data_IF_323996235601
#
_entry.id   IF_323996235601
#
_cell.length_a   1.000
_cell.length_b   1.000
_cell.length_c   1.000
_cell.angle_alpha   90.00
_cell.angle_beta   90.00
_cell.angle_gamma   90.00
#
_symmetry.space_group_name_H-M   'P 1'
#
loop_
_entity.id
_entity.type
_entity.pdbx_description
1 polymer ?
#
# COMPACT_ATOMS: atom_id res chain seq x y z
N UNK A 1 -33.74 -58.74 35.26
CA UNK A 1 -33.53 -59.00 33.96
C UNK A 1 -34.48 -57.82 32.98
N UNK A 2 -33.36 -56.72 33.07
CA UNK A 2 -32.79 -56.55 31.65
C UNK A 2 -33.38 -56.92 30.47
N UNK A 3 -33.95 -55.96 29.78
CA UNK A 3 -33.09 -55.34 28.44
C UNK A 3 -33.51 -53.69 28.19
N UNK A 4 -32.74 -53.06 28.18
CA UNK A 4 -33.31 -51.44 27.53
C UNK A 4 -32.52 -51.55 25.56
N UNK A 5 -33.49 -50.79 25.27
CA UNK A 5 -33.10 -50.34 24.04
C UNK A 5 -32.53 -49.18 23.74
N UNK A 6 -31.23 -48.77 23.33
CA UNK A 6 -30.53 -47.78 23.45
C UNK A 6 -31.19 -46.98 22.11
N UNK A 7 -31.57 -45.70 22.11
CA UNK A 7 -31.76 -44.41 20.97
C UNK A 7 -30.22 -44.11 20.52
N UNK A 8 -29.41 -44.45 19.88
CA UNK A 8 -28.01 -43.58 19.44
C UNK A 8 -28.64 -42.22 18.66
N UNK A 9 -28.88 -41.00 18.60
CA UNK A 9 -28.78 -39.99 18.07
C UNK A 9 -27.39 -39.65 17.47
N UNK A 10 -27.17 -39.54 16.16
CA UNK A 10 -26.14 -39.06 15.68
C UNK A 10 -25.76 -37.81 15.62
N UNK A 11 -25.20 -36.47 16.75
CA UNK A 11 -24.82 -35.79 16.40
C UNK A 11 -23.51 -35.77 15.42
N UNK A 12 -24.00 -35.41 14.05
CA UNK A 12 -23.16 -35.02 12.76
C UNK A 12 -22.87 -33.22 13.26
N UNK A 13 -22.37 -32.94 14.03
CA UNK A 13 -21.00 -31.84 14.14
C UNK A 13 -20.81 -31.20 12.89
N UNK A 14 -21.71 -30.48 12.28
CA UNK A 14 -21.31 -29.30 10.91
C UNK A 14 -19.86 -28.23 12.00
N UNK A 15 -18.74 -28.49 12.03
CA UNK A 15 -17.67 -28.14 12.16
C UNK A 15 -18.05 -26.70 11.08
N UNK A 16 -19.12 -25.75 10.92
CA UNK A 16 -18.28 -24.73 10.32
C UNK A 16 -17.13 -23.82 10.71
N UNK A 17 -15.58 -24.62 10.07
CA UNK A 17 -15.12 -23.39 9.90
C UNK A 17 -15.29 -21.75 9.10
N UNK A 18 -15.84 -20.88 10.37
CA UNK A 18 -15.93 -19.33 10.01
C UNK A 18 -14.43 -19.43 9.43
N UNK A 19 -14.13 -19.47 8.18
CA UNK A 19 -13.17 -18.83 7.85
C UNK A 19 -13.32 -17.64 7.88
N UNK A 20 -12.41 -16.54 8.79
CA UNK A 20 -12.48 -15.59 8.98
C UNK A 20 -11.87 -14.97 7.53
N UNK A 21 -12.70 -14.07 7.12
CA UNK A 21 -12.67 -14.11 5.70
C UNK A 21 -11.44 -12.48 5.83
N UNK A 22 -10.31 -13.50 5.21
CA UNK A 22 -8.63 -12.12 4.68
C UNK A 22 -9.55 -11.09 4.13
N UNK A 23 -9.33 -9.87 4.83
CA UNK A 23 -9.21 -8.57 4.05
C UNK A 23 -7.84 -8.06 4.02
N UNK A 24 -8.22 -7.30 2.69
CA UNK A 24 -7.45 -6.19 1.85
C UNK A 24 -7.91 -5.07 2.37
N UNK A 25 -6.84 -4.22 2.84
CA UNK A 25 -7.48 -2.73 2.90
C UNK A 25 -6.19 -2.08 1.99
N UNK A 26 -6.31 -0.76 1.40
CA UNK A 26 -5.53 -0.15 1.04
C UNK A 26 -5.73 1.12 1.72
N UNK A 27 -4.32 1.97 1.70
CA UNK A 27 -4.48 3.45 2.45
C UNK A 27 -4.70 4.20 1.60
N UNK A 28 -5.50 5.09 1.94
CA UNK A 28 -6.21 6.34 0.96
C UNK A 28 -5.68 7.41 1.57
N UNK A 29 -5.30 8.38 1.08
CA UNK A 29 -5.32 10.02 1.45
C UNK A 29 -6.20 10.37 1.02
N UNK A 30 -6.91 11.34 1.94
CA UNK A 30 -8.22 12.28 1.60
C UNK A 30 -7.73 13.69 1.07
N UNK A 31 -6.58 13.98 1.26
CA UNK A 31 -5.93 15.27 1.05
C UNK A 31 -6.30 15.31 -0.83
N UNK A 32 -5.83 14.15 -1.43
CA UNK A 32 -5.59 13.64 -2.81
C UNK A 32 -7.36 13.36 -3.69
N UNK A 33 -8.49 13.70 -2.98
CA UNK A 33 -9.66 13.27 -3.16
C UNK A 33 -10.57 14.90 -3.10
N UNK A 34 -9.78 15.78 -3.15
CA UNK A 34 -10.92 17.31 -3.08
C UNK A 34 -11.69 17.26 -4.29
N UNK A 35 -11.26 16.82 -5.39
CA UNK A 35 -12.45 16.37 -6.79
C UNK A 35 -13.38 15.78 -7.06
N UNK A 36 -13.17 14.61 -6.11
CA UNK A 36 -14.22 13.22 -6.10
C UNK A 36 -15.58 13.75 -6.00
N UNK A 37 -15.89 12.99 -7.41
CA UNK A 37 -17.23 12.43 -7.32
C UNK A 37 -17.83 11.08 -6.96
N UNK A 38 -18.92 10.66 -6.21
CA UNK A 38 -19.25 9.26 -6.64
C UNK A 38 -18.79 8.58 -7.44
N UNK A 39 -19.16 8.86 -8.64
CA UNK A 39 -18.31 8.27 -9.60
C UNK A 39 -17.17 8.14 -9.83
N UNK A 40 -15.93 8.99 -9.56
CA UNK A 40 -14.51 8.69 -9.20
C UNK A 40 -14.68 8.03 -8.51
N UNK A 41 -15.22 7.88 -7.48
CA UNK A 41 -14.78 6.84 -5.82
C UNK A 41 -15.14 5.57 -6.45
N UNK A 42 -16.35 5.14 -7.31
CA UNK A 42 -16.70 4.15 -7.78
C UNK A 42 -15.42 3.66 -8.88
N UNK A 43 -14.70 4.28 -9.39
CA UNK A 43 -13.44 3.93 -10.66
C UNK A 43 -12.54 3.40 -9.68
N UNK A 44 -11.58 4.11 -8.89
CA UNK A 44 -11.23 3.71 -8.13
C UNK A 44 -11.60 2.78 -6.46
N UNK A 45 -12.66 2.39 -6.66
CA UNK A 45 -13.06 1.00 -5.63
C UNK A 45 -13.16 0.05 -6.82
N UNK A 46 -13.39 -0.21 -8.36
CA UNK A 46 -13.12 -1.14 -8.94
C UNK A 46 -11.89 -1.48 -9.54
N UNK A 47 -11.15 -0.31 -9.43
CA UNK A 47 -9.73 -0.62 -9.69
C UNK A 47 -8.96 -1.53 -8.85
N UNK A 48 -9.50 -0.63 -7.54
CA UNK A 48 -8.61 -1.54 -6.12
C UNK A 48 -9.60 -3.10 -6.47
N UNK A 49 -10.90 -2.65 -6.45
CA UNK A 49 -11.71 -4.73 -6.55
C UNK A 49 -10.47 -5.46 -7.83
N UNK A 50 -10.43 -4.83 -8.80
CA UNK A 50 -9.79 -5.78 -9.88
C UNK A 50 -8.04 -6.23 -9.15
N UNK A 51 -7.68 -5.28 -8.57
CA UNK A 51 -6.24 -5.74 -7.14
C UNK A 51 -6.01 -6.07 -6.10
N UNK A 52 -7.27 -6.81 -6.30
CA UNK A 52 -7.91 -8.22 -4.95
C UNK A 52 -7.70 -6.89 -3.18
N UNK A 53 -8.12 -5.88 -3.84
CA UNK A 53 -8.55 -4.92 -2.55
C UNK A 53 -9.60 -4.59 -2.09
N UNK A 54 -10.48 -4.97 -1.40
CA UNK A 54 -11.58 -4.92 -0.42
C UNK A 54 -11.83 -3.40 0.23
N UNK A 55 -10.95 -2.92 0.34
CA UNK A 55 -11.67 -2.06 1.19
C UNK A 55 -10.44 -0.68 0.79
N UNK A 56 -11.03 0.58 1.73
CA UNK A 56 -9.95 1.72 1.64
C UNK A 56 -9.57 1.84 3.14
N UNK A 57 -8.76 2.32 3.69
CA UNK A 57 -8.32 2.96 5.05
C UNK A 57 -8.05 4.84 5.21
N UNK A 58 -8.89 5.13 4.87
CA UNK A 58 -9.55 6.68 4.79
C UNK A 58 -8.65 7.70 6.12
N UNK A 59 -7.45 7.67 5.26
CA UNK A 59 -6.05 8.60 6.20
C UNK A 59 -7.09 10.28 6.09
N UNK A 60 -6.82 11.06 6.97
CA UNK A 60 -7.07 12.42 6.69
C UNK A 60 -6.71 12.66 8.59
N UNK A 61 -6.58 14.59 8.30
CA UNK A 61 -5.93 15.05 9.28
C UNK A 61 -7.25 15.80 10.31
N UNK A 62 -7.34 16.61 11.10
CA UNK A 62 -7.74 17.50 12.00
C UNK A 62 -8.22 18.39 10.85
N UNK A 63 -9.65 18.32 10.58
CA UNK A 63 -10.15 19.13 9.53
C UNK A 63 -9.23 21.00 9.33
N UNK A 64 -9.44 21.23 10.66
CA UNK A 64 -9.32 23.08 11.25
C UNK A 64 -7.29 22.99 11.31
N UNK A 65 -6.72 21.83 10.95
CA UNK A 65 -5.90 22.22 11.36
C UNK A 65 -4.77 22.83 9.95
N UNK A 66 -5.25 22.79 8.98
CA UNK A 66 -4.48 23.60 7.61
C UNK A 66 -5.39 24.97 7.28
N UNK A 67 -4.63 25.47 6.48
CA UNK A 67 -5.14 27.09 6.12
C UNK A 67 -4.92 26.85 4.30
N UNK A 68 -6.10 26.61 3.54
CA UNK A 68 -7.81 27.04 3.97
C UNK A 68 -7.81 25.24 5.07
N UNK A 69 -9.05 25.70 5.24
CA UNK A 69 -9.92 24.30 6.24
C UNK A 69 -9.35 22.93 5.32
N UNK A 70 -9.52 21.74 5.69
CA UNK A 70 -10.18 20.75 4.97
C UNK A 70 -11.28 20.07 4.98
N UNK A 71 -12.65 20.81 5.68
CA UNK A 71 -13.63 20.39 6.15
C UNK A 71 -14.59 19.81 4.89
N UNK A 72 -14.07 20.15 3.81
CA UNK A 72 -14.64 19.23 2.86
C UNK A 72 -14.63 17.99 2.27
N UNK A 73 -13.29 17.21 3.13
CA UNK A 73 -13.28 15.90 3.55
C UNK A 73 -14.57 15.08 4.49
N UNK A 74 -15.37 15.64 5.11
CA UNK A 74 -16.61 15.74 5.28
C UNK A 74 -17.46 14.72 4.64
N UNK A 75 -17.45 15.96 3.57
CA UNK A 75 -18.51 15.42 2.28
C UNK A 75 -17.90 14.45 1.19
N UNK A 76 -16.47 14.43 0.81
CA UNK A 76 -15.72 13.62 -0.16
C UNK A 76 -16.12 11.82 1.02
N UNK A 77 -15.84 12.35 2.12
CA UNK A 77 -15.81 10.83 2.66
C UNK A 77 -17.27 10.14 2.84
N UNK A 78 -18.72 11.01 2.88
CA UNK A 78 -19.98 10.91 2.59
C UNK A 78 -19.88 10.27 1.20
N UNK A 79 -19.31 11.08 0.48
CA UNK A 79 -19.39 10.34 -1.28
C UNK A 79 -18.92 8.98 -1.51
N UNK A 80 -17.70 8.77 -0.51
CA UNK A 80 -17.20 8.10 -0.50
C UNK A 80 -17.85 6.39 -0.04
N UNK A 81 -18.69 6.76 1.28
CA UNK A 81 -19.45 5.66 1.74
C UNK A 81 -20.79 5.52 0.69
N UNK A 82 -21.38 6.01 -0.05
CA UNK A 82 -22.13 6.38 -1.14
C UNK A 82 -22.20 5.34 -2.17
N UNK A 83 -20.54 5.56 -2.43
CA UNK A 83 -20.35 4.73 -3.96
C UNK A 83 -19.94 3.26 -3.48
N UNK A 84 -18.81 3.38 -1.96
CA UNK A 84 -19.01 2.20 -1.54
C UNK A 84 -19.82 1.06 -1.32
N UNK A 85 -21.36 1.39 -0.82
CA UNK A 85 -22.54 0.51 -0.90
C UNK A 85 -22.67 0.19 -2.14
N UNK A 86 -23.06 1.22 -3.45
CA UNK A 86 -23.43 0.38 -4.86
C UNK A 86 -22.25 -0.59 -5.53
N UNK A 87 -20.78 -0.54 -4.47
CA UNK A 87 -19.87 -1.42 -5.32
C UNK A 87 -19.41 -2.59 -4.42
N UNK A 88 -20.24 -2.63 -2.91
CA UNK A 88 -20.15 -3.89 -2.19
C UNK A 88 -18.44 -3.58 -1.39
N UNK A 89 -17.94 -2.43 -1.67
CA UNK A 89 -16.59 -1.87 -1.18
C UNK A 89 -16.68 -1.99 0.11
N UNK A 90 -15.65 -1.84 1.06
CA UNK A 90 -15.41 -1.29 2.69
C UNK A 90 -14.46 -0.19 2.60
N UNK A 91 -14.94 0.44 4.09
CA UNK A 91 -14.64 1.63 4.24
C UNK A 91 -14.05 1.63 5.81
N UNK A 92 -13.13 1.85 6.25
CA UNK A 92 -12.74 2.29 7.71
C UNK A 92 -12.01 3.35 7.82
N UNK A 93 -12.35 4.08 8.95
CA UNK A 93 -11.21 5.46 8.97
C UNK A 93 -9.71 5.21 9.65
N UNK A 94 -8.88 6.18 9.17
CA UNK A 94 -7.86 6.60 9.65
C UNK A 94 -7.37 7.62 9.87
N UNK A 95 -7.43 7.61 11.47
CA UNK A 95 -7.33 9.35 11.87
C UNK A 95 -5.47 9.80 12.08
N UNK A 96 -5.23 10.32 11.19
CA UNK A 96 -3.91 11.13 11.08
C UNK A 96 -3.57 12.21 12.25
N UNK A 97 -2.57 11.58 13.18
CA UNK A 97 -2.16 12.14 14.71
C UNK A 97 -1.43 13.02 14.82
N UNK A 98 -0.08 12.20 13.42
CA UNK A 98 0.88 13.00 13.45
C UNK A 98 1.23 14.50 13.17
N UNK A 99 -0.13 15.46 12.96
CA UNK A 99 -0.25 16.95 13.09
C UNK A 99 -0.27 17.72 14.04
N UNK A 100 1.29 18.30 14.12
CA UNK A 100 1.23 19.13 15.56
C UNK A 100 1.34 20.42 15.32
N UNK A 101 1.67 21.22 14.40
CA UNK A 101 2.47 21.97 14.25
C UNK A 101 1.25 23.28 14.50
N UNK A 102 0.08 22.98 13.88
CA UNK A 102 -1.18 23.83 13.95
C UNK A 102 -1.70 23.59 15.30
N UNK A 103 -1.42 23.06 16.59
CA UNK A 103 -1.72 22.86 17.97
C UNK A 103 -3.81 22.61 17.56
N UNK A 104 -4.04 21.99 16.72
CA UNK A 104 -5.22 20.93 16.43
C UNK A 104 -5.48 19.96 16.23
N UNK A 105 -5.88 19.19 17.38
CA UNK A 105 -5.95 17.88 17.74
C UNK A 105 -7.30 17.27 17.37
N UNK A 106 -7.25 15.65 17.13
CA UNK A 106 -8.70 15.26 17.02
C UNK A 106 -8.95 15.13 18.34
N UNK A 107 -10.56 15.16 18.46
CA UNK A 107 -11.26 15.42 19.75
C UNK A 107 -12.10 14.13 19.40
N UNK A 108 -12.37 13.74 20.78
CA UNK A 108 -12.96 12.44 20.35
C UNK A 108 -14.71 12.11 20.13
N UNK A 109 -15.31 13.49 20.65
CA UNK A 109 -16.78 13.81 20.14
C UNK A 109 -16.56 14.04 18.34
N UNK A 110 -15.74 14.61 18.07
CA UNK A 110 -15.84 14.64 16.45
C UNK A 110 -15.78 13.61 16.05
N UNK A 111 -14.40 12.81 16.22
CA UNK A 111 -14.39 11.11 15.76
C UNK A 111 -15.40 10.40 16.02
N UNK A 112 -15.97 10.41 17.10
CA UNK A 112 -17.15 9.61 17.38
C UNK A 112 -18.73 10.13 16.49
N UNK A 113 -18.76 11.31 16.35
CA UNK A 113 -20.03 11.78 15.21
C UNK A 113 -19.54 11.16 13.89
N UNK A 114 -18.15 11.93 13.68
CA UNK A 114 -17.69 11.12 11.93
C UNK A 114 -17.88 9.10 11.73
N UNK A 115 -17.54 8.38 13.01
CA UNK A 115 -17.73 7.26 12.79
C UNK A 115 -19.04 6.72 12.99
N UNK A 116 -20.03 7.08 14.01
CA UNK A 116 -21.36 6.89 13.63
C UNK A 116 -22.35 6.96 12.88
N UNK A 117 -21.68 8.23 11.77
CA UNK A 117 -22.53 8.73 11.08
C UNK A 117 -22.36 7.70 9.77
N UNK A 118 -21.78 6.86 10.08
CA UNK A 118 -21.87 5.95 8.67
C UNK A 118 -22.00 4.09 9.34
N UNK A 119 -22.72 4.49 10.84
CA UNK A 119 -22.75 2.85 11.43
C UNK A 119 -23.20 2.16 10.97
N UNK A 120 -24.58 2.89 10.54
CA UNK A 120 -25.76 1.93 9.49
C UNK A 120 -25.09 1.56 8.06
N UNK A 121 -24.20 1.85 7.46
CA UNK A 121 -23.66 1.75 6.17
C UNK A 121 -23.32 0.27 6.29
N UNK A 122 -23.53 -0.42 4.91
CA UNK A 122 -22.99 -1.44 4.81
C UNK A 122 -21.82 -1.82 3.98
N UNK A 123 -21.09 -0.26 4.07
CA UNK A 123 -19.68 -0.09 3.37
C UNK A 123 -18.75 0.15 4.40
N UNK A 124 -19.37 0.24 5.91
CA UNK A 124 -18.55 0.22 6.91
C UNK A 124 -17.64 -1.27 7.49
N UNK A 125 -16.36 -0.91 7.28
CA UNK A 125 -15.73 -2.05 7.88
C UNK A 125 -15.82 -2.48 9.18
N UNK A 126 -15.59 -3.60 9.53
CA UNK A 126 -16.18 -4.14 10.75
C UNK A 126 -15.17 -5.32 11.40
N UNK A 127 -15.15 -5.12 12.69
CA UNK A 127 -14.48 -6.65 13.34
C UNK A 127 -14.99 -7.06 14.06
N UNK A 128 -15.76 -8.32 13.78
CA UNK A 128 -16.65 -9.07 14.43
C UNK A 128 -18.01 -8.28 14.43
N UNK A 129 -18.75 -7.82 15.13
CA UNK A 129 -19.93 -6.72 14.97
C UNK A 129 -19.44 -5.47 15.32
N UNK A 130 -18.32 -4.93 15.98
CA UNK A 130 -17.89 -3.44 15.95
C UNK A 130 -17.08 -3.02 15.08
N UNK A 131 -17.56 -1.94 14.85
CA UNK A 131 -16.68 -0.91 13.65
C UNK A 131 -14.98 -0.75 13.82
N UNK A 132 -14.74 -1.11 12.65
CA UNK A 132 -13.08 -1.31 13.12
C UNK A 132 -12.71 0.02 12.58
N UNK A 133 -11.68 0.56 13.45
CA UNK A 133 -11.02 2.16 13.44
C UNK A 133 -9.43 1.77 13.50
N UNK A 134 -8.85 3.06 12.65
CA UNK A 134 -7.28 2.69 12.95
C UNK A 134 -6.64 4.58 13.26
N UNK A 135 -5.83 4.73 13.58
CA UNK A 135 -4.65 5.86 13.56
C UNK A 135 -3.59 5.86 13.05
N UNK A 136 -3.24 7.14 12.67
CA UNK A 136 -1.39 6.74 12.24
C UNK A 136 -0.64 8.09 13.45
N UNK A 137 0.50 7.14 13.96
CA UNK A 137 1.48 8.05 14.65
C UNK A 137 1.17 8.65 16.38
N UNK A 138 0.08 8.12 16.51
CA UNK A 138 -0.52 8.87 17.69
C UNK A 138 0.63 8.98 18.83
N UNK A 139 1.50 7.71 19.02
CA UNK A 139 2.43 7.69 19.98
C UNK A 139 3.19 9.13 19.86
N UNK A 140 3.50 9.56 19.36
CA UNK A 140 4.59 10.88 18.04
C UNK A 140 4.11 12.21 19.09
N UNK A 141 3.31 12.05 19.60
CA UNK A 141 2.28 13.16 20.44
C UNK A 141 1.48 13.21 21.42
N UNK A 142 1.68 14.01 22.05
CA UNK A 142 1.55 13.80 23.84
C UNK A 142 0.39 13.82 23.79
N UNK A 143 -0.62 14.44 22.95
CA UNK A 143 -1.95 14.43 22.76
C UNK A 143 -3.05 13.24 22.89
N UNK A 144 -2.26 12.65 22.35
CA UNK A 144 -2.80 10.77 21.83
C UNK A 144 -2.31 9.72 22.87
N UNK A 145 -2.37 9.54 24.20
CA UNK A 145 -2.33 8.19 25.20
C UNK A 145 -3.14 7.52 25.05
N UNK A 146 -3.01 6.29 26.30
CA UNK A 146 -3.71 5.65 26.38
C UNK A 146 -5.17 5.88 26.52
N UNK A 147 -5.41 6.98 27.57
CA UNK A 147 -6.58 7.15 27.83
C UNK A 147 -7.21 8.19 26.74
N UNK A 148 -6.71 8.73 25.62
CA UNK A 148 -7.41 8.89 24.69
C UNK A 148 -7.75 7.97 23.83
N UNK A 149 -7.54 6.50 23.46
CA UNK A 149 -8.09 5.88 22.91
C UNK A 149 -9.15 5.22 23.91
N UNK A 150 -9.09 5.29 25.44
CA UNK A 150 -10.41 4.35 26.20
C UNK A 150 -11.50 5.80 25.91
N UNK A 151 -11.11 6.87 26.01
CA UNK A 151 -12.24 7.67 26.00
C UNK A 151 -12.91 7.93 24.09
N UNK A 152 -12.21 7.60 23.34
CA UNK A 152 -12.81 7.18 21.54
C UNK A 152 -13.89 6.24 22.09
N UNK A 153 -13.19 5.06 22.44
CA UNK A 153 -13.49 3.83 22.78
C UNK A 153 -15.20 3.70 23.19
N UNK A 154 -15.21 4.84 24.70
CA UNK A 154 -16.12 4.80 25.60
C UNK A 154 -17.12 6.01 25.11
N UNK A 155 -16.94 6.71 24.39
CA UNK A 155 -17.72 7.38 23.74
C UNK A 155 -18.69 6.90 22.14
N UNK A 156 -17.74 6.37 21.48
CA UNK A 156 -18.34 5.39 20.49
C UNK A 156 -19.18 4.13 21.36
N UNK A 157 -19.17 3.56 22.52
CA UNK A 157 -20.14 2.96 23.08
C UNK A 157 -21.32 3.41 23.76
N UNK A 158 -21.07 4.61 24.25
CA UNK A 158 -21.97 5.54 24.84
C UNK A 158 -23.55 5.69 23.54
N UNK A 159 -22.69 5.93 22.19
CA UNK A 159 -23.41 6.73 21.56
C UNK A 159 -24.19 5.30 20.46
N UNK A 160 -23.73 4.01 21.60
CA UNK A 160 -24.40 2.81 20.73
C UNK A 160 -23.95 1.78 19.54
N UNK A 161 -22.72 2.63 19.24
CA UNK A 161 -21.66 2.18 17.81
C UNK A 161 -20.24 1.50 18.41
N UNK A 162 -20.34 0.85 18.87
CA UNK A 162 -18.66 0.57 19.70
C UNK A 162 -18.08 0.15 18.65
N UNK A 163 -16.10 0.55 18.61
CA UNK A 163 -15.03 0.39 17.72
C UNK A 163 -14.47 -0.74 18.46
N UNK A 164 -13.58 -1.66 17.09
CA UNK A 164 -12.37 -2.14 17.59
C UNK A 164 -11.28 -1.11 16.72
N UNK A 165 -10.42 -1.03 17.96
CA UNK A 165 -9.27 -0.04 17.56
C UNK A 165 -7.97 -0.40 17.14
N UNK A 166 -7.22 -0.12 16.32
CA UNK A 166 -6.21 -1.29 16.16
C UNK A 166 -5.14 0.05 15.25
N UNK A 167 -4.79 0.61 16.16
CA UNK A 167 -4.24 2.07 15.71
C UNK A 167 -2.63 1.50 15.01
N UNK A 168 -1.94 2.03 14.56
CA UNK A 168 -0.44 2.23 13.72
C UNK A 168 0.25 3.24 14.79
N UNK A 169 0.79 2.87 16.09
CA UNK A 169 1.81 3.38 16.86
C UNK A 169 3.30 3.24 16.48
N UNK A 170 4.16 3.79 15.10
CA UNK A 170 4.55 4.01 14.39
C UNK A 170 6.18 3.52 15.45
N UNK A 171 6.33 4.61 16.39
CA UNK A 171 7.68 4.37 17.16
C UNK A 171 8.06 2.98 17.66
N UNK A 172 6.70 2.32 17.84
CA UNK A 172 7.01 0.81 18.53
C UNK A 172 7.03 0.12 17.05
N UNK A 173 7.01 0.69 15.83
CA UNK A 173 7.09 -0.39 14.85
C UNK A 173 8.20 -0.30 14.35
N UNK A 174 9.04 0.76 14.37
CA UNK A 174 10.18 0.75 14.38
C UNK A 174 11.34 0.64 14.84
N UNK A 175 11.27 0.58 16.28
CA UNK A 175 12.01 -0.02 17.79
C UNK A 175 11.96 -1.76 17.71
N UNK A 176 10.73 -2.13 16.68
CA UNK A 176 10.64 -3.66 16.66
C UNK A 176 11.65 -4.35 15.66
N UNK A 177 12.22 -3.21 14.81
CA UNK A 177 13.57 -3.14 13.86
C UNK A 177 14.89 -4.22 14.25
N UNK A 178 14.90 -3.75 15.81
CA UNK A 178 16.05 -3.84 16.66
C UNK A 178 15.37 -4.58 17.95
N UNK A 179 14.49 -4.46 18.28
CA UNK A 179 14.18 -5.32 19.64
C UNK A 179 12.56 -6.00 19.56
N UNK A 180 12.32 -6.30 18.67
CA UNK A 180 10.75 -6.88 18.53
C UNK A 180 10.10 -7.36 19.60
N UNK A 181 10.57 -8.16 20.02
CA UNK A 181 9.63 -8.37 21.76
C UNK A 181 9.18 -7.66 22.76
N UNK A 182 10.44 -6.47 22.46
CA UNK A 182 10.58 -6.17 23.65
C UNK A 182 9.49 -4.62 23.54
N UNK A 183 9.60 -4.80 22.04
CA UNK A 183 8.90 -3.32 21.40
C UNK A 183 7.53 -3.49 21.47
N UNK A 184 6.83 -4.74 21.05
CA UNK A 184 5.67 -5.31 21.37
C UNK A 184 5.21 -5.70 22.74
N UNK A 185 5.81 -5.77 23.72
CA UNK A 185 5.78 -5.93 25.03
C UNK A 185 5.47 -4.76 25.58
N UNK A 186 6.37 -3.59 25.10
CA UNK A 186 6.09 -1.80 25.72
C UNK A 186 5.21 -1.29 24.70
N UNK A 187 4.49 -1.67 24.11
CA UNK A 187 3.32 -0.83 22.98
C UNK A 187 1.81 -1.28 24.07
N UNK A 188 1.46 -3.15 24.51
CA UNK A 188 0.38 -3.69 25.45
C UNK A 188 1.06 -2.98 26.45
N UNK A 189 2.28 -2.98 26.97
CA UNK A 189 1.91 -1.78 28.66
C UNK A 189 1.61 -0.02 28.46
N UNK A 190 2.00 0.42 27.72
CA UNK A 190 1.89 1.77 27.14
C UNK A 190 0.19 2.27 26.87
N UNK A 191 -0.19 1.04 25.72
CA UNK A 191 -1.68 0.99 25.59
C UNK A 191 -2.39 -0.11 25.76
N UNK A 192 -2.99 -0.32 26.75
CA UNK A 192 -3.86 -1.41 27.09
C UNK A 192 -5.43 -1.67 26.52
N UNK A 193 -5.78 -0.08 26.38
CA UNK A 193 -6.64 0.28 25.55
C UNK A 193 -6.79 -0.24 24.07
N UNK A 194 -5.84 -0.51 23.74
CA UNK A 194 -6.10 -0.70 22.08
C UNK A 194 -6.30 -2.15 21.85
N UNK A 195 -7.45 -2.88 20.70
CA UNK A 195 -8.12 -3.78 20.94
C UNK A 195 -7.18 -4.75 19.61
N UNK A 196 -6.61 -4.27 18.75
CA UNK A 196 -6.19 -4.83 17.22
C UNK A 196 -4.72 -4.00 17.52
N UNK A 197 -3.73 -4.15 16.30
CA UNK A 197 -2.38 -3.39 16.47
C UNK A 197 -2.57 -3.20 14.46
N UNK A 198 -1.85 -2.04 13.88
CA UNK A 198 -1.68 -1.85 12.63
C UNK A 198 0.25 -1.51 12.30
N UNK A 199 0.47 -2.28 12.21
CA UNK A 199 2.09 -2.72 12.03
C UNK A 199 2.59 -1.56 10.68
N UNK A 200 2.30 -0.47 10.84
CA UNK A 200 3.08 0.47 9.88
C UNK A 200 4.32 0.49 9.26
N UNK A 201 5.23 -0.36 9.58
CA UNK A 201 6.96 0.22 9.25
C UNK A 201 6.72 -1.23 8.07
N UNK A 202 6.36 -0.74 6.66
CA UNK A 202 6.16 -1.14 5.35
C UNK A 202 7.39 -1.36 4.62
N UNK A 203 8.47 -0.62 5.15
CA UNK A 203 10.09 -0.19 4.24
C UNK A 203 10.58 -0.82 5.03
N UNK A 204 11.97 -1.82 4.84
CA UNK A 204 13.18 -0.95 5.84
C UNK A 204 13.80 -0.31 6.02
N UNK A 205 14.33 0.06 7.47
CA UNK A 205 15.28 1.03 7.90
C UNK A 205 16.34 0.62 7.36
N UNK A 206 16.88 -0.48 7.07
CA UNK A 206 18.49 -0.74 6.59
C UNK A 206 18.38 -1.22 4.95
N UNK A 207 19.96 -1.16 4.69
CA UNK A 207 19.74 -1.64 3.04
C UNK A 207 19.74 -3.07 3.47
N UNK A 208 18.58 -3.81 3.51
CA UNK A 208 18.31 -5.25 3.79
C UNK A 208 16.46 -5.55 3.52
N UNK A 209 16.36 -6.96 3.40
CA UNK A 209 14.80 -7.07 2.97
C UNK A 209 14.08 -7.36 4.16
N UNK A 210 13.35 -6.76 4.49
CA UNK A 210 12.08 -6.99 5.83
C UNK A 210 11.65 -8.44 5.58
N UNK A 211 11.59 -8.92 7.20
CA UNK A 211 11.44 -10.05 7.64
C UNK A 211 10.29 -9.94 8.34
N UNK A 212 9.71 -11.08 8.77
CA UNK A 212 8.16 -11.47 9.28
C UNK A 212 8.37 -11.06 10.97
N UNK A 213 10.02 -10.91 11.47
CA UNK A 213 10.10 -11.32 12.87
C UNK A 213 9.42 -10.29 13.58
N UNK A 214 9.51 -9.06 12.98
CA UNK A 214 8.34 -7.78 14.07
C UNK A 214 7.42 -8.61 14.06
N UNK A 215 6.71 -8.75 13.04
CA UNK A 215 5.25 -8.75 12.77
C UNK A 215 4.94 -9.75 13.62
N UNK A 216 5.61 -11.02 13.70
CA UNK A 216 5.20 -12.58 14.81
C UNK A 216 5.38 -11.73 16.40
N UNK A 217 5.89 -11.30 16.82
CA UNK A 217 5.82 -10.30 17.98
C UNK A 217 5.29 -9.51 18.30
N UNK A 218 4.40 -8.80 17.30
CA UNK A 218 3.21 -8.19 17.74
C UNK A 218 2.13 -9.22 17.37
N UNK A 219 2.30 -9.87 16.78
CA UNK A 219 0.45 -10.91 16.87
C UNK A 219 0.72 -11.47 17.88
N UNK A 220 1.73 -12.14 18.60
CA UNK A 220 1.84 -12.95 19.74
C UNK A 220 1.74 -11.74 20.81
N UNK A 221 1.65 -10.73 20.92
CA UNK A 221 1.83 -9.62 22.01
C UNK A 221 0.55 -9.53 22.50
N UNK A 222 -0.37 -9.27 21.40
CA UNK A 222 -1.79 -9.44 20.89
C UNK A 222 -2.31 -10.71 21.59
N UNK A 223 -1.78 -11.29 21.10
CA UNK A 223 -2.70 -12.84 21.72
C UNK A 223 -2.39 -12.99 23.00
N UNK A 224 -0.67 -13.00 23.25
CA UNK A 224 -0.89 -13.02 24.71
C UNK A 224 -1.49 -12.19 25.71
N UNK A 225 -2.27 -10.86 25.54
CA UNK A 225 -2.86 -10.55 26.19
C UNK A 225 -3.99 -9.90 26.03
N UNK A 226 -4.89 -11.49 25.37
CA UNK A 226 -6.20 -11.76 25.13
C UNK A 226 -6.96 -10.29 24.59
N UNK A 227 -6.65 -9.95 23.64
CA UNK A 227 -6.78 -9.11 22.25
C UNK A 227 -7.69 -9.60 21.03
N UNK A 228 -8.42 -8.93 21.00
CA UNK A 228 -9.09 -9.81 20.36
C UNK A 228 -9.94 -8.74 18.57
N UNK A 229 -8.61 -7.59 18.54
CA UNK A 229 -9.04 -6.99 17.64
C UNK A 229 -8.08 -7.95 16.03
N UNK A 230 -7.63 -7.12 15.15
CA UNK A 230 -6.81 -7.65 13.90
C UNK A 230 -5.63 -7.31 13.96
N UNK A 231 -4.59 -7.81 14.18
CA UNK A 231 -3.19 -7.94 13.61
C UNK A 231 -3.15 -7.27 11.73
N UNK A 232 -2.59 -6.20 11.96
CA UNK A 232 -2.97 -5.22 10.52
C UNK A 232 -1.38 -5.30 10.09
N UNK A 233 -1.08 -5.74 9.14
CA UNK A 233 0.38 -5.72 8.44
C UNK A 233 -0.21 -5.00 7.02
N UNK A 234 1.08 -3.92 6.88
CA UNK A 234 1.72 -2.84 5.89
C UNK A 234 2.51 -3.65 4.56
N UNK A 235 1.78 -3.93 3.89
CA UNK A 235 2.90 -3.92 2.84
C UNK A 235 2.82 -2.86 1.57
N UNK A 236 4.25 -2.22 0.44
CA UNK A 236 4.10 -1.37 0.13
C UNK A 236 5.08 -1.77 -1.34
N UNK A 237 4.77 -1.15 -2.34
CA UNK A 237 5.69 -1.64 -3.79
C UNK A 237 7.13 -0.75 -3.56
N UNK A 238 7.11 1.14 -3.29
CA UNK A 238 8.03 1.73 -2.94
C UNK A 238 8.05 3.15 -1.90
N UNK A 239 8.92 3.40 -1.81
CA UNK A 239 8.83 4.43 -1.05
C UNK A 239 9.85 6.15 -1.56
N UNK A 240 9.61 6.82 -2.27
CA UNK A 240 10.15 7.81 -2.31
C UNK A 240 9.58 9.23 -2.09
N UNK A 241 10.24 10.56 -1.46
CA UNK A 241 9.55 11.55 -1.28
C UNK A 241 10.94 12.76 -1.35
N UNK A 242 10.86 13.38 -1.84
CA UNK A 242 11.43 15.09 -2.08
C UNK A 242 10.46 15.82 -1.49
N UNK A 243 10.25 16.67 -0.30
CA UNK A 243 9.01 17.43 0.17
C UNK A 243 9.44 18.83 -0.51
N UNK A 244 10.57 18.52 -0.43
CA UNK A 244 11.26 20.18 -1.22
C UNK A 244 11.37 21.60 -0.10
N UNK A 245 11.11 21.50 1.27
CA UNK A 245 11.03 22.12 2.11
C UNK A 245 12.08 22.77 3.06
N UNK A 246 12.92 21.97 2.78
CA UNK A 246 14.19 22.85 3.14
C UNK A 246 14.87 21.99 4.84
N UNK A 247 13.99 20.66 4.47
CA UNK A 247 14.19 20.00 5.77
C UNK A 247 15.09 18.43 4.77
N UNK A 248 16.05 18.71 5.33
CA UNK A 248 16.82 17.34 4.67
C UNK A 248 16.40 15.69 5.20
N UNK A 249 15.67 16.10 6.73
CA UNK A 249 14.88 14.52 6.92
C UNK A 249 13.86 14.03 5.75
N UNK A 250 12.93 15.40 5.15
CA UNK A 250 12.00 15.11 4.65
C UNK A 250 12.40 14.57 2.69
N UNK A 251 13.39 14.45 2.88
CA UNK A 251 13.95 13.71 1.66
C UNK A 251 14.85 12.59 1.72
N UNK A 252 14.15 11.62 1.19
CA UNK A 252 14.31 10.32 0.80
C UNK A 252 14.11 9.25 0.45
N UNK A 253 14.45 8.19 0.24
CA UNK A 253 14.46 6.66 -0.46
C UNK A 253 13.95 5.60 0.45
N UNK A 254 13.67 4.74 0.50
CA UNK A 254 13.66 3.46 1.04
C UNK A 254 14.39 2.06 0.09
N UNK A 255 14.97 1.28 0.72
CA UNK A 255 15.51 -0.04 -0.01
C UNK A 255 14.20 -0.39 -0.41
N UNK A 256 13.68 -0.42 -1.71
CA UNK A 256 12.43 -1.29 -2.57
C UNK A 256 12.69 -1.66 -3.53
N UNK A 257 13.72 -2.14 -4.01
CA UNK A 257 13.94 -2.44 -5.37
C UNK A 257 13.26 -3.68 -5.75
N UNK A 258 12.80 -4.76 -4.95
CA UNK A 258 12.69 -5.85 -4.90
C UNK A 258 11.16 -5.94 -3.59
N UNK A 259 11.26 -5.20 -2.81
CA UNK A 259 9.91 -5.02 -1.33
C UNK A 259 8.72 -5.97 -1.73
N UNK A 260 8.69 -5.18 -2.79
CA UNK A 260 6.88 -5.98 -3.13
C UNK A 260 6.49 -6.86 -3.57
N UNK A 261 6.93 -7.07 -4.56
CA UNK A 261 7.17 -9.02 -4.67
C UNK A 261 7.65 -9.66 -3.23
N UNK A 262 8.89 -9.58 -3.05
CA UNK A 262 8.81 -10.75 -2.07
C UNK A 262 8.49 -10.39 -0.81
N UNK A 263 8.12 -9.34 0.23
CA UNK A 263 7.26 -9.24 1.09
C UNK A 263 5.41 -10.08 0.88
N UNK A 264 4.95 -9.41 -0.54
CA UNK A 264 3.89 -10.26 -1.07
C UNK A 264 4.01 -11.85 -1.07
N UNK A 265 5.14 -12.31 -1.55
CA UNK A 265 5.59 -14.02 -1.77
C UNK A 265 5.70 -14.37 -0.31
N UNK A 266 6.78 -13.92 0.68
CA UNK A 266 6.33 -14.21 1.88
C UNK A 266 4.96 -13.98 3.00
N UNK A 267 4.10 -13.38 2.41
CA UNK A 267 3.25 -13.79 2.60
C UNK A 267 2.42 -14.41 2.03
N UNK A 268 2.05 -14.79 0.93
CA UNK A 268 1.48 -15.65 0.14
C UNK A 268 1.80 -17.27 0.08
N UNK A 269 3.32 -17.49 0.42
CA UNK A 269 3.51 -19.13 1.18
C UNK A 269 3.38 -19.01 2.77
N UNK A 270 2.59 -18.09 3.32
CA UNK A 270 2.18 -18.28 4.49
C UNK A 270 3.39 -18.67 5.63
N UNK A 271 4.86 -17.60 4.92
CA UNK A 271 5.71 -17.57 6.46
C UNK A 271 5.25 -16.88 7.48
N UNK A 272 4.14 -15.95 7.55
CA UNK A 272 3.10 -14.97 8.54
C UNK A 272 1.91 -14.72 7.49
N UNK A 273 0.74 -14.84 8.70
CA UNK A 273 -0.53 -14.78 7.89
C UNK A 273 -0.86 -13.92 8.94
N UNK A 274 -1.48 -12.25 8.41
CA UNK A 274 -1.93 -11.63 9.43
C UNK A 274 -3.34 -11.48 8.84
N UNK A 275 -4.29 -10.39 9.87
CA UNK A 275 -5.66 -11.23 9.48
C UNK A 275 -5.83 -9.72 9.07
N UNK A 276 -5.10 -8.56 8.53
CA UNK A 276 -5.97 -7.66 7.41
C UNK A 276 -4.49 -7.30 6.78
N UNK A 277 -4.49 -7.36 5.53
CA UNK A 277 -3.42 -6.72 4.73
C UNK A 277 -3.74 -5.08 4.44
N UNK A 278 -2.67 -4.36 5.20
CA UNK A 278 -3.28 -2.30 4.27
C UNK A 278 -1.96 -2.64 3.39
N UNK A 279 -2.32 -1.93 1.81
CA UNK A 279 -1.52 -2.05 1.18
C UNK A 279 -1.30 0.01 1.30
N UNK A 280 0.08 0.19 1.27
CA UNK A 280 0.42 1.43 1.30
C UNK A 280 0.81 1.73 -0.02
N UNK A 281 0.54 2.71 -0.99
CA UNK A 281 -1.14 3.02 -0.74
C UNK A 281 -2.08 3.04 -2.10
N UNK A 282 -2.99 3.19 -2.20
CA UNK A 282 -3.64 3.35 -3.15
C UNK A 282 -3.69 4.40 -3.74
N UNK A 283 -3.10 6.09 -2.99
CA UNK A 283 -3.40 7.33 -4.09
C UNK A 283 -2.24 8.22 -3.38
N UNK A 284 -1.22 7.93 -2.41
CA UNK A 284 -0.31 8.63 -2.01
C UNK A 284 1.04 9.15 -3.03
N UNK A 285 0.48 10.16 -3.81
CA UNK A 285 1.76 10.45 -4.91
C UNK A 285 2.68 10.97 -4.32
N UNK A 286 2.91 12.08 -3.22
CA UNK A 286 4.13 12.84 -2.76
C UNK A 286 5.33 11.72 -2.38
N UNK A 287 4.87 10.31 -1.98
CA UNK A 287 5.40 9.04 -1.06
C UNK A 287 5.81 8.09 -2.16
N UNK A 288 5.44 8.42 -3.65
CA UNK A 288 5.88 7.21 -4.72
C UNK A 288 5.60 6.08 -4.20
N UNK A 289 4.40 6.00 -3.53
CA UNK A 289 4.41 4.41 -3.38
C UNK A 289 2.37 3.96 -3.57
N UNK A 290 2.09 4.68 -4.49
CA UNK A 290 0.64 4.87 -4.44
C UNK A 290 0.69 3.79 -5.59
N UNK A 291 -0.95 2.89 -5.96
CA UNK A 291 -0.84 2.01 -6.72
C UNK A 291 -1.65 2.26 -8.01
N UNK A 292 -3.11 3.45 -7.62
CA UNK A 292 -3.51 4.45 -8.45
C UNK A 292 -3.20 4.75 -9.64
N UNK A 293 -3.51 4.68 -10.61
CA UNK A 293 -3.28 5.51 -11.74
C UNK A 293 -2.79 6.84 -11.87
N UNK A 294 -2.15 7.80 -12.10
CA UNK A 294 -1.90 9.00 -12.15
C UNK A 294 -3.39 9.58 -12.40
N UNK A 295 -3.43 10.78 -11.19
CA UNK A 295 -4.45 11.56 -11.16
C UNK A 295 -4.42 12.82 -12.59
N UNK A 296 -5.44 13.03 -13.07
CA UNK A 296 -5.25 15.13 -13.76
C UNK A 296 -4.52 15.56 -13.23
N UNK A 297 -2.95 16.42 -13.28
CA UNK A 297 -2.81 17.21 -13.16
C UNK A 297 -2.29 18.67 -13.85
N UNK A 298 -2.89 18.59 -15.12
CA UNK A 298 -3.43 19.88 -15.88
C UNK A 298 -4.73 19.84 -16.29
N UNK A 299 -6.02 19.13 -16.50
CA UNK A 299 -7.37 19.44 -16.14
C UNK A 299 -7.63 20.00 -14.75
N UNK A 300 -7.67 20.74 -14.09
CA UNK A 300 -8.41 21.39 -13.56
C UNK A 300 -9.65 20.52 -12.92
N UNK A 301 -10.36 20.86 -14.00
CA UNK A 301 -11.96 20.57 -14.07
C UNK A 301 -12.26 18.50 -14.32
N UNK A 302 -11.05 18.15 -14.21
CA UNK A 302 -11.23 16.69 -13.75
C UNK A 302 -11.24 15.83 -12.73
N UNK A 303 -12.44 15.06 -12.49
CA UNK A 303 -13.37 14.49 -11.42
C UNK A 303 -11.67 13.88 -10.14
N UNK A 304 -10.62 13.76 -10.79
CA UNK A 304 -9.55 13.07 -10.06
C UNK A 304 -8.38 14.19 -9.96
N UNK A 305 -8.15 15.58 -10.28
CA UNK A 305 -7.62 16.54 -10.49
C UNK A 305 -6.61 16.70 -8.71
N UNK A 306 -5.46 16.18 -8.99
CA UNK A 306 -4.42 16.61 -7.76
C UNK A 306 -3.47 18.20 -8.11
N UNK A 307 -4.09 18.91 -6.77
CA UNK A 307 -2.36 19.68 -6.67
C UNK A 307 -1.42 19.44 -5.89
N UNK A 308 -0.19 19.87 -6.56
CA UNK A 308 0.85 19.48 -5.79
C UNK A 308 1.68 21.10 -5.21
N UNK A 309 2.31 20.39 -4.24
CA UNK A 309 2.95 21.49 -3.44
C UNK A 309 4.55 21.17 -3.34
N UNK A 310 5.06 22.83 -3.22
CA UNK A 310 6.78 22.60 -3.46
C UNK A 310 7.07 21.77 -4.56
N UNK A 311 6.90 21.81 -5.78
CA UNK A 311 7.42 21.39 -7.13
C UNK A 311 7.03 19.22 -6.64
N UNK A 312 6.90 18.89 -6.22
CA UNK A 312 6.64 17.27 -6.03
C UNK A 312 5.50 16.63 -7.23
N UNK A 313 4.84 17.79 -8.25
CA UNK A 313 5.09 17.38 -9.31
C UNK A 313 5.83 16.78 -10.42
N UNK A 314 7.21 17.24 -10.03
CA UNK A 314 8.91 17.08 -10.76
C UNK A 314 9.09 16.02 -10.85
N UNK A 315 8.26 15.30 -9.71
CA UNK A 315 9.02 13.10 -9.51
C UNK A 315 7.47 12.43 -9.35
N UNK A 316 6.41 13.09 -9.90
CA UNK A 316 5.38 12.40 -9.85
C UNK A 316 4.37 12.16 -11.10
N UNK A 317 4.96 13.52 -12.04
CA UNK A 317 4.41 13.48 -13.48
C UNK A 317 5.33 12.28 -13.97
N UNK A 318 4.17 11.58 -15.10
CA UNK A 318 4.74 10.49 -16.04
C UNK A 318 5.37 8.88 -15.37
N UNK A 319 5.41 9.00 -13.94
CA UNK A 319 5.82 8.09 -13.13
C UNK A 319 4.45 6.83 -12.94
N UNK A 320 4.38 5.78 -13.83
CA UNK A 320 2.83 5.46 -13.76
C UNK A 320 3.55 3.99 -13.16
N UNK A 321 2.68 3.61 -11.91
CA UNK A 321 2.60 2.87 -11.06
C UNK A 321 2.09 1.68 -11.28
N UNK A 322 0.91 1.39 -11.90
CA UNK A 322 -0.59 0.92 -11.95
C UNK A 322 -0.04 -0.39 -12.40
N UNK A 323 0.69 -0.66 -12.91
CA UNK A 323 1.36 -2.54 -13.74
C UNK A 323 1.65 -2.79 -11.89
N UNK A 324 1.89 -2.55 -11.08
CA UNK A 324 2.37 -2.50 -9.82
C UNK A 324 1.16 -3.56 -9.30
N UNK A 325 -0.28 -3.49 -9.64
CA UNK A 325 -1.61 -4.13 -9.49
C UNK A 325 -1.52 -5.60 -9.79
N UNK A 326 -0.84 -5.85 -10.69
CA UNK A 326 -0.77 -7.53 -11.33
C UNK A 326 0.24 -8.07 -10.34
N UNK A 327 0.86 -7.90 -9.69
CA UNK A 327 1.96 -8.39 -8.88
C UNK A 327 0.62 -8.37 -7.17
N UNK A 328 0.46 -7.47 -7.46
CA UNK A 328 -0.93 -7.40 -5.74
C UNK A 328 -1.67 -8.03 -6.16
N UNK A 329 -2.56 -8.08 -7.34
CA UNK A 329 -3.61 -9.20 -8.06
C UNK A 329 -2.82 -10.76 -7.66
N UNK A 330 -2.01 -11.30 -8.02
CA UNK A 330 -1.35 -12.16 -8.18
C UNK A 330 -1.37 -12.87 -6.92
N UNK A 331 -0.44 -12.34 -5.73
CA UNK A 331 -0.52 -12.56 -4.51
C UNK A 331 -1.30 -12.40 -3.22
N UNK A 332 -2.02 -11.53 -3.87
CA UNK A 332 -3.44 -11.52 -2.75
C UNK A 332 -4.45 -12.74 -2.84
N UNK A 333 -4.72 -12.51 -4.52
CA UNK A 333 -5.53 -13.72 -4.36
C UNK A 333 -5.10 -15.25 -4.21
N UNK A 334 -3.25 -15.28 -3.91
CA UNK A 334 -3.11 -16.39 -3.35
C UNK A 334 -2.97 -16.78 -2.16
N UNK A 335 -2.56 -15.36 -1.20
CA UNK A 335 -2.96 -15.28 0.30
C UNK A 335 -4.21 -15.78 0.74
N UNK A 336 -5.36 -15.03 0.17
CA UNK A 336 -6.49 -15.34 0.37
C UNK A 336 -7.10 -16.27 0.44
N UNK A 337 -6.75 -17.28 -0.38
CA UNK A 337 -7.25 -18.48 -1.30
C UNK A 337 -6.26 -19.97 -0.57
N UNK A 338 -5.16 -19.67 -0.44
CA UNK A 338 -4.53 -20.36 0.58
C UNK A 338 -3.24 -21.38 -0.98
N UNK A 339 -3.90 -20.86 -1.93
CA UNK A 339 -2.97 -21.50 -3.05
C UNK A 339 -2.72 -20.28 -3.99
N UNK A 340 -1.42 -20.60 -5.34
CA UNK A 340 -1.31 -20.19 -5.73
C UNK A 340 -2.79 -20.28 -7.16
N UNK A 341 -2.65 -18.54 -7.83
CA UNK A 341 -3.95 -18.75 -8.85
C UNK A 341 -3.08 -19.11 -10.16
N UNK A 342 -3.82 -19.83 -11.40
CA UNK A 342 -3.16 -20.46 -12.76
C UNK A 342 -3.31 -19.10 -13.34
N UNK A 343 -2.06 -18.75 -13.63
CA UNK A 343 -1.66 -18.21 -15.03
C UNK A 343 -1.90 -18.45 -16.15
N UNK A 344 -2.47 -17.54 -16.36
CA UNK A 344 -4.02 -17.31 -18.00
C UNK A 344 -3.28 -16.76 -18.75
N UNK A 345 -2.21 -15.60 -18.93
CA UNK A 345 -1.72 -14.51 -20.02
C UNK A 345 -0.16 -14.45 -19.25
N UNK A 346 0.19 -14.09 -20.56
CA UNK A 346 1.99 -13.62 -20.48
C UNK A 346 2.04 -11.94 -20.29
N UNK A 347 2.46 -11.82 -19.00
CA UNK A 347 2.34 -10.64 -18.77
C UNK A 347 4.41 -10.38 -17.69
N UNK A 348 4.76 -9.42 -18.45
CA UNK A 348 6.08 -8.83 -17.33
C UNK A 348 5.68 -7.51 -16.83
N UNK A 349 6.16 -7.30 -15.93
CA UNK A 349 6.20 -6.10 -15.25
C UNK A 349 7.37 -5.65 -14.85
N UNK A 350 7.96 -4.40 -14.80
CA UNK A 350 9.16 -3.89 -15.26
C UNK A 350 9.06 -2.31 -14.79
N UNK A 351 10.35 -2.32 -14.06
CA UNK A 351 10.09 -1.11 -13.20
C UNK A 351 11.95 -0.59 -13.41
N UNK A 352 12.18 0.74 -13.15
CA UNK A 352 13.33 1.43 -13.65
C UNK A 352 13.21 3.21 -12.40
N UNK A 353 14.24 3.49 -12.32
CA UNK A 353 14.53 4.97 -12.19
C UNK A 353 14.87 5.64 -13.16
N UNK A 354 14.37 6.66 -13.66
CA UNK A 354 14.16 7.41 -14.72
C UNK A 354 15.85 7.99 -15.31
N UNK A 355 16.89 8.08 -14.06
CA UNK A 355 18.07 8.07 -14.35
C UNK A 355 18.92 7.30 -13.25
N UNK A 356 20.41 7.60 -12.82
CA UNK A 356 21.12 6.84 -12.28
C UNK A 356 21.12 7.80 -11.27
N UNK A 357 22.02 6.93 -9.97
CA UNK A 357 21.57 7.28 -8.76
C UNK A 357 22.87 8.62 -8.94
N UNK A 358 24.09 8.34 -9.76
CA UNK A 358 24.87 9.34 -9.66
C UNK A 358 24.45 10.36 -10.85
N UNK A 359 23.44 10.61 -11.32
CA UNK A 359 23.11 11.74 -12.26
C UNK A 359 23.18 12.54 -11.90
N UNK A 360 23.08 14.14 -13.06
CA UNK A 360 23.85 15.20 -12.91
C UNK A 360 22.48 15.54 -12.61
N UNK A 361 22.02 16.37 -11.30
CA UNK A 361 20.46 17.11 -11.33
C UNK A 361 20.19 18.99 -10.89
N UNK A 362 19.57 18.96 -11.99
CA UNK A 362 19.75 20.59 -11.63
C UNK A 362 18.27 21.19 -10.39
N UNK A 363 17.91 20.45 -9.75
CA UNK A 363 16.16 20.72 -8.88
C UNK A 363 16.58 19.76 -8.01
N UNK A 364 15.40 20.33 -6.96
CA UNK A 364 14.93 19.12 -5.55
C UNK A 364 15.67 19.92 -4.51
N UNK A 365 14.70 20.29 -3.33
CA UNK A 365 15.85 20.80 -1.86
C UNK A 365 16.68 20.31 -1.29
N UNK A 366 17.20 18.90 -1.72
CA UNK A 366 18.07 18.25 -0.86
C UNK A 366 19.32 17.86 -1.35
N UNK A 367 20.26 18.93 -0.37
CA UNK A 367 21.41 18.57 -0.83
C UNK A 367 22.22 17.62 -1.18
N UNK A 368 21.62 16.33 -0.12
CA UNK A 368 21.86 14.81 -0.38
C UNK A 368 20.23 14.36 -0.60
N UNK A 369 19.53 13.45 -0.99
CA UNK A 369 18.44 12.35 -0.78
C UNK A 369 19.35 11.78 0.41
N UNK A 370 18.32 11.49 1.50
CA UNK A 370 18.79 9.95 2.45
C UNK A 370 18.60 9.47 1.76
N UNK A 371 20.12 7.71 2.12
CA UNK A 371 19.49 6.57 1.97
C UNK A 371 19.53 6.54 0.10
N UNK A 372 20.00 7.41 -0.58
CA UNK A 372 20.24 7.64 -1.94
C UNK A 372 20.93 6.25 -3.07
N UNK A 373 21.97 5.66 -1.76
CA UNK A 373 22.87 4.28 -2.24
C UNK A 373 21.77 3.73 -2.39
N UNK A 374 20.74 3.12 -1.62
CA UNK A 374 19.91 2.24 -1.56
C UNK A 374 19.57 1.43 -2.96
N UNK A 375 18.99 2.32 -3.89
CA UNK A 375 18.57 1.75 -4.58
C UNK A 375 19.74 1.32 -5.89
N UNK A 376 19.64 0.12 -6.52
CA UNK A 376 20.37 -0.40 -7.71
C UNK A 376 20.02 0.61 -8.76
N UNK A 377 20.91 0.29 -9.65
CA UNK A 377 20.72 1.08 -11.22
C UNK A 377 20.73 0.17 -11.87
N UNK A 378 19.54 -0.14 -12.25
CA UNK A 378 18.74 -1.34 -12.71
C UNK A 378 17.57 -1.26 -12.90
N UNK A 379 16.92 -1.82 -14.31
CA UNK A 379 15.62 -2.17 -14.73
C UNK A 379 15.57 -3.59 -14.02
N UNK A 380 14.34 -3.57 -13.37
CA UNK A 380 13.82 -5.13 -12.71
C UNK A 380 12.72 -5.33 -13.65
N UNK A 381 12.28 -6.48 -13.96
CA UNK A 381 11.32 -7.63 -14.34
C UNK A 381 10.86 -8.57 -13.92
N UNK A 382 9.53 -8.55 -12.94
CA UNK A 382 9.13 -9.32 -13.12
C UNK A 382 7.81 -10.36 -13.94
N UNK A 383 8.12 -11.74 -14.13
CA UNK A 383 7.57 -12.38 -15.21
C UNK A 383 6.12 -13.10 -14.61
N UNK A 384 5.48 -13.06 -14.87
CA UNK A 384 4.19 -13.94 -14.61
C UNK A 384 3.18 -14.39 -16.21
N UNK A 385 3.98 -15.69 -16.57
CA UNK A 385 3.64 -16.04 -17.93
C UNK A 385 2.78 -17.76 -17.87
N UNK A 386 2.04 -17.98 -18.92
CA UNK A 386 1.45 -18.89 -18.98
C UNK A 386 1.33 -20.16 -19.31
N UNK A 387 2.56 -20.61 -20.10
CA UNK A 387 3.31 -21.31 -20.73
C UNK A 387 4.94 -20.80 -20.78
N UNK A 388 5.81 -21.50 -20.55
CA UNK A 388 7.25 -21.83 -20.64
C UNK A 388 7.36 -20.71 -21.81
N UNK A 389 8.71 -19.29 -21.42
CA UNK A 389 8.49 -18.84 -22.11
C UNK A 389 10.75 -18.01 -21.86
N UNK A 390 11.01 -17.01 -22.71
CA UNK A 390 12.47 -16.86 -22.32
C UNK A 390 11.67 -15.17 -22.53
N UNK A 391 11.76 -14.20 -21.23
CA UNK A 391 11.83 -13.37 -21.13
C UNK A 391 13.24 -12.29 -21.29
N UNK A 392 13.29 -11.26 -22.12
CA UNK A 392 14.44 -10.50 -22.68
C UNK A 392 14.28 -9.09 -22.51
N UNK A 393 15.11 -8.83 -22.03
CA UNK A 393 15.19 -7.13 -21.63
C UNK A 393 16.25 -6.78 -21.97
N UNK A 394 16.59 -5.70 -22.83
CA UNK A 394 17.42 -4.73 -23.34
C UNK A 394 17.54 -2.93 -23.23
N UNK A 395 18.43 -2.42 -22.38
CA UNK A 395 18.37 -1.58 -22.46
C UNK A 395 19.80 -0.96 -22.66
N UNK A 396 19.68 -0.10 -23.92
CA UNK A 396 21.15 0.34 -24.98
C UNK A 396 21.94 -0.43 -25.22
N UNK A 397 22.96 -0.54 -24.44
CA UNK A 397 24.18 -1.76 -24.73
C UNK A 397 24.33 -2.60 -24.29
N UNK A 398 23.23 -2.90 -23.34
CA UNK A 398 23.06 -4.09 -22.67
C UNK A 398 21.74 -4.76 -23.03
N UNK A 399 21.84 -5.34 -24.24
CA UNK A 399 21.39 -6.26 -25.01
C UNK A 399 20.86 -7.45 -24.40
N UNK A 400 19.49 -8.20 -24.96
CA UNK A 400 18.97 -9.51 -24.59
C UNK A 400 19.48 -10.04 -23.34
N UNK A 401 19.43 -9.30 -22.38
CA UNK A 401 19.68 -10.35 -20.88
C UNK A 401 18.44 -10.74 -21.25
N UNK A 402 18.70 -12.40 -21.11
CA UNK A 402 17.90 -13.47 -21.21
C UNK A 402 17.45 -13.88 -19.34
N UNK A 403 16.21 -14.28 -19.11
CA UNK A 403 16.09 -15.29 -18.18
C UNK A 403 14.63 -16.01 -18.45
N UNK A 404 14.89 -17.56 -18.10
CA UNK A 404 13.42 -18.36 -18.19
C UNK A 404 12.63 -17.99 -17.33
N UNK A 405 11.05 -18.14 -17.85
CA UNK A 405 9.71 -17.75 -17.09
C UNK A 405 8.63 -19.07 -17.36
N UNK A 406 8.03 -19.53 -16.72
CA UNK A 406 6.87 -20.40 -16.80
C UNK A 406 5.86 -20.27 -16.00
N UNK A 407 4.84 -21.58 -15.94
CA UNK A 407 3.53 -21.78 -15.24
C UNK A 407 3.94 -21.76 -13.65
N UNK A 408 4.72 -21.86 -13.27
CA UNK A 408 4.98 -22.57 -12.18
C UNK A 408 4.65 -21.51 -10.91
N UNK A 409 4.77 -20.40 -11.76
CA UNK A 409 5.36 -18.81 -10.48
C UNK A 409 5.72 -17.79 -10.96
N UNK A 410 6.30 -16.47 -10.41
CA UNK A 410 6.43 -15.57 -10.68
C UNK A 410 8.38 -15.35 -10.85
N UNK A 411 8.77 -15.18 -12.17
CA UNK A 411 10.29 -15.01 -11.95
C UNK A 411 10.54 -13.34 -11.78
N UNK A 412 11.73 -13.41 -11.40
CA UNK A 412 12.31 -11.91 -10.86
C UNK A 412 13.58 -11.97 -11.77
N UNK A 413 14.43 -10.74 -12.92
CA UNK A 413 15.40 -11.12 -12.69
C UNK A 413 15.67 -8.93 -12.72
N UNK A 414 16.98 -8.54 -12.89
CA UNK A 414 17.42 -7.39 -12.96
C UNK A 414 18.37 -7.07 -14.04
N UNK A 415 18.33 -6.13 -14.93
CA UNK A 415 19.70 -5.48 -15.77
C UNK A 415 20.21 -4.50 -15.62
N UNK A 416 21.40 -3.89 -15.37
CA UNK A 416 21.96 -3.25 -14.70
C UNK A 416 21.93 -1.93 -15.91
N UNK A 417 21.96 -0.85 -15.75
CA UNK A 417 21.77 0.29 -16.81
C UNK A 417 23.12 -0.17 -17.65
N UNK A 418 23.49 0.66 -18.74
CA UNK A 418 24.41 0.98 -19.11
C UNK A 418 25.26 1.68 -19.17
N UNK A 419 26.81 1.86 -18.97
CA UNK A 419 27.84 2.62 -18.67
C UNK A 419 27.09 3.78 -19.44
N UNK A 420 26.95 4.08 -21.01
CA UNK A 420 26.41 4.69 -21.86
C UNK A 420 24.87 4.73 -21.79
N UNK A 421 24.86 6.19 -21.48
CA UNK A 421 22.81 6.35 -21.98
C UNK A 421 22.58 7.15 -22.98
N UNK A 422 23.30 7.56 -23.44
CA UNK A 422 23.36 8.06 -25.00
C UNK A 422 23.13 9.80 -24.58
N UNK A 423 23.20 10.39 -25.73
CA UNK A 423 22.77 12.06 -24.89
C UNK A 423 21.02 12.74 -24.89
N UNK A 424 20.39 11.49 -25.28
CA UNK A 424 19.01 11.55 -25.44
C UNK A 424 18.29 10.59 -24.09
N UNK A 425 19.51 9.87 -23.66
CA UNK A 425 18.98 8.99 -22.83
C UNK A 425 18.33 7.24 -23.77
N UNK A 426 18.10 6.29 -22.86
CA UNK A 426 18.09 5.15 -23.28
C UNK A 426 16.98 4.83 -22.78
N UNK A 427 16.26 3.71 -23.18
CA UNK A 427 14.91 3.28 -22.97
C UNK A 427 14.80 1.68 -22.74
N UNK A 428 14.28 1.46 -22.20
CA UNK A 428 13.91 -0.40 -21.39
C UNK A 428 12.99 -0.70 -22.53
N UNK A 429 13.66 -2.12 -23.33
CA UNK A 429 12.98 -2.74 -24.22
C UNK A 429 12.89 -4.05 -23.59
N UNK A 430 11.12 -4.66 -23.28
CA UNK A 430 10.70 -6.07 -22.48
C UNK A 430 10.09 -6.77 -24.06
N UNK A 431 10.71 -7.83 -24.27
CA UNK A 431 9.85 -8.80 -24.69
C UNK A 431 9.66 -10.30 -23.74
N UNK A 432 8.26 -10.56 -23.86
CA UNK A 432 8.05 -12.44 -24.39
C UNK A 432 8.54 -13.15 -25.53
N UNK A 433 9.41 -14.19 -25.42
CA UNK A 433 9.94 -14.88 -26.65
C UNK A 433 9.48 -16.56 -26.40
N UNK A 434 8.56 -17.23 -27.14
CA UNK A 434 8.41 -18.75 -27.39
C UNK A 434 8.64 -19.19 -28.48
N UNK A 435 9.54 -20.39 -28.84
CA UNK A 435 9.60 -20.88 -30.29
C UNK A 435 10.56 -19.75 -31.08
N UNK A 436 11.66 -18.98 -30.39
CA UNK A 436 12.07 -18.14 -31.40
C UNK A 436 10.89 -17.17 -31.43
N UNK A 437 10.07 -16.78 -30.92
CA UNK A 437 8.84 -15.56 -31.84
C UNK A 437 8.71 -15.07 -30.78
N UNK A 438 8.82 -13.08 -30.83
CA UNK A 438 8.60 -12.35 -29.73
C UNK A 438 6.44 -12.66 -29.79
N UNK A 439 6.11 -12.90 -28.69
CA UNK A 439 4.47 -12.95 -28.57
C UNK A 439 4.11 -11.63 -27.77
N UNK A 440 5.11 -10.78 -27.37
CA UNK A 440 4.68 -10.16 -26.56
C UNK A 440 5.73 -9.08 -26.47
N UNK A 441 5.71 -7.38 -26.50
CA UNK A 441 6.87 -6.71 -26.77
C UNK A 441 6.24 -5.54 -25.82
N UNK A 442 7.32 -4.92 -25.05
CA UNK A 442 6.99 -3.30 -24.82
C UNK A 442 8.22 -2.52 -24.51
N UNK A 443 8.00 -1.21 -25.12
CA UNK A 443 9.50 0.05 -25.05
C UNK A 443 8.84 0.94 -23.79
N UNK A 444 9.90 1.10 -22.76
CA UNK A 444 9.53 1.75 -21.73
C UNK A 444 8.91 3.42 -22.34
N UNK A 445 7.84 3.68 -21.55
CA UNK A 445 7.94 5.12 -21.81
C UNK A 445 8.33 6.58 -21.43
N UNK A 446 9.38 6.55 -20.81
CA UNK A 446 10.25 7.49 -20.09
C UNK A 446 12.02 6.56 -20.00
N UNK A 447 12.83 7.80 -21.03
CA UNK A 447 14.26 7.13 -21.13
C UNK A 447 14.70 7.57 -19.96
N UNK A 448 15.72 6.49 -19.89
CA UNK A 448 16.80 6.42 -18.74
C UNK A 448 17.80 7.81 -19.12
N UNK A 449 18.35 8.83 -18.33
CA UNK A 449 19.19 9.99 -18.76
C UNK A 449 20.11 10.17 -17.77
N UNK A 450 21.11 10.52 -18.31
CA UNK A 450 22.41 10.62 -17.38
C UNK A 450 22.62 11.78 -16.52
N UNK A 451 21.25 13.17 -16.91
CA UNK A 451 20.98 14.17 -16.27
C UNK A 451 19.43 14.50 -16.22
N UNK A 452 19.30 15.47 -14.96
CA UNK A 452 18.07 15.31 -14.94
C UNK A 452 17.82 16.58 -14.26
N UNK A 453 16.49 17.27 -14.71
CA UNK A 453 15.79 18.22 -14.20
C UNK A 453 15.90 18.69 -12.71
N UNK A 454 14.90 17.39 -12.12
CA UNK A 454 14.92 17.06 -10.88
C UNK A 454 15.27 15.93 -10.24
N UNK A 455 16.05 15.86 -8.93
CA UNK A 455 16.48 14.37 -8.63
C UNK A 455 15.38 13.12 -7.91
N UNK A 456 15.34 12.24 -8.62
CA UNK A 456 14.21 11.21 -8.58
C UNK A 456 14.29 10.43 -8.57
N UNK A 457 13.64 9.82 -7.46
CA UNK A 457 14.23 7.99 -6.84
C UNK A 457 12.75 7.43 -6.90
N UNK A 458 11.58 8.26 -7.27
CA UNK A 458 10.28 7.19 -8.09
C UNK A 458 11.08 6.28 -8.92
N UNK A 459 9.62 5.55 -9.10
CA UNK A 459 9.90 4.46 -9.98
C UNK A 459 9.19 4.57 -11.32
N UNK A 460 9.28 4.47 -12.38
CA UNK A 460 8.60 4.38 -13.55
C UNK A 460 8.37 2.72 -13.54
N UNK A 461 7.20 2.10 -13.62
CA UNK A 461 6.90 0.81 -13.43
C UNK A 461 5.84 0.85 -15.04
N UNK A 462 6.05 -0.59 -15.91
CA UNK A 462 5.69 -0.47 -17.24
C UNK A 462 5.19 -1.61 -17.24
N UNK A 463 4.04 -2.69 -17.86
CA UNK A 463 3.85 -3.76 -18.58
C UNK A 463 3.63 -4.16 -19.97
N UNK A 464 4.45 -5.15 -20.12
CA UNK A 464 4.78 -5.96 -21.21
C UNK A 464 3.67 -6.96 -21.62
N UNK A 465 2.27 -6.91 -21.98
CA UNK A 465 2.05 -7.86 -22.43
C UNK A 465 -0.07 -7.44 -21.87
N UNK A 466 -1.02 -8.27 -21.67
CA UNK A 466 -2.11 -8.17 -21.59
C UNK A 466 -2.60 -7.48 -20.64
N UNK A 467 -3.33 -6.80 -20.68
CA UNK A 467 -4.02 -6.35 -19.37
C UNK A 467 -4.46 -4.92 -19.49
N UNK A 468 -5.28 -4.48 -18.57
CA UNK A 468 -5.71 -2.41 -18.34
C UNK A 468 -4.95 -2.20 -17.75
N UNK A 469 -3.74 -2.68 -16.86
CA UNK A 469 -3.10 -1.44 -15.90
C UNK A 469 -2.07 -1.45 -16.43
N UNK A 470 -2.25 -0.79 -17.92
CA UNK A 470 -1.06 -0.40 -18.34
C UNK A 470 -0.62 1.43 -18.43
N UNK A 471 -1.07 1.52 -16.94
CA UNK A 471 -1.28 3.30 -16.79
C UNK A 471 -1.89 3.87 -18.28
N UNK A 472 -1.77 5.81 -18.04
CA UNK A 472 -2.42 6.76 -19.15
C UNK A 472 -1.20 6.23 -20.07
N UNK A 473 -2.09 6.06 -20.91
CA UNK A 473 -0.83 6.25 -22.47
C UNK A 473 -0.32 7.24 -22.42
N UNK A 474 0.79 7.38 -22.93
CA UNK A 474 1.32 8.60 -23.72
C UNK A 474 0.91 8.51 -24.83
N UNK A 475 -0.62 9.05 -25.34
CA UNK A 475 -0.66 9.77 -26.68
C UNK A 475 -1.64 11.00 -26.17
N UNK A 476 -0.76 11.73 -26.73
CA UNK A 476 -0.76 13.47 -27.15
C UNK A 476 0.56 13.92 -27.48
#
# INVERSE_FOLDING_TARGET
>A
MFSKIWTVLALAAVSVHLAAAKSVVAHFMLDNSYAYTVGQWKTDMKAAQQAGIDGFSLNWIPPDCNSPSRKWQVDRIDDAFQAAEKTGFKLMFSFDMSYTTCNKFWNTTFMTDMITKHAGSSAAMRWNTNILVSTYAGDKNDAYGNQFFQDLKDSCKGAGHPITLAPALVSYAQAAQTSPEKSAAKMMSDYPAIDGYFNWQAWPLMEANMTCTADKAFKAALTKNGKTGPYIMAVSPWQYKDLNNGVASDSWVAYSDTLFAQRLHSIANNEFSPDIIEVLTWNDFCESHYLRDLPSMTNVSATDYVTYSNGMENYVEGMNHAPWRVMAKYYLNWWKNGKAPVITMDQVVYWYRVHPKAAACYGGSSSKIKNYEYPTDAVFAWALVKDKATVSVSVGANQYWEFEADSSGPALSMIPFPKDLGIGGTTPEVSINRNNKVVQYSKGGMAITASCSWSNFNAHVELCGEGVNKGPSSSS
#
